data_IF_596966153752
#
_entry.id   IF_596966153752
#
_cell.length_a   1.000
_cell.length_b   1.000
_cell.length_c   1.000
_cell.angle_alpha   90.00
_cell.angle_beta   90.00
_cell.angle_gamma   90.00
#
_symmetry.space_group_name_H-M   'P 1'
#
loop_
_entity.id
_entity.type
_entity.pdbx_description
1 polymer ?
#
# COMPACT_ATOMS: atom_id res chain seq x y z
N UNK A 1 4.34 -21.48 6.05
CA UNK A 1 5.88 -21.00 5.78
C UNK A 1 6.63 -21.31 4.27
N UNK A 2 6.46 -22.40 4.03
CA UNK A 2 6.92 -22.60 2.49
C UNK A 2 6.32 -21.51 1.76
N UNK A 3 4.83 -21.50 1.78
CA UNK A 3 3.76 -20.21 0.74
C UNK A 3 4.80 -19.42 0.61
N UNK A 4 4.46 -18.72 2.10
CA UNK A 4 5.33 -17.51 2.39
C UNK A 4 6.43 -17.29 1.72
N UNK A 5 7.10 -18.23 1.97
CA UNK A 5 8.54 -18.09 1.51
C UNK A 5 9.01 -17.66 -0.36
N UNK A 6 8.10 -18.72 -0.94
CA UNK A 6 7.85 -18.10 -2.42
C UNK A 6 7.28 -16.88 -2.63
N UNK A 7 6.25 -16.59 -1.89
CA UNK A 7 5.29 -15.30 -2.32
C UNK A 7 6.27 -14.36 -1.78
N UNK A 8 7.32 -14.40 -1.23
CA UNK A 8 8.51 -13.51 -0.84
C UNK A 8 9.48 -12.85 -2.13
N UNK A 9 9.73 -14.65 -1.98
CA UNK A 9 10.77 -14.68 -3.52
C UNK A 9 10.27 -13.59 -4.87
N UNK A 10 9.01 -14.15 -5.46
CA UNK A 10 8.04 -13.77 -6.22
C UNK A 10 7.91 -12.85 -6.41
N UNK A 11 7.60 -11.73 -5.53
CA UNK A 11 7.27 -10.19 -4.63
C UNK A 11 8.63 -9.52 -4.51
N UNK A 12 10.20 -10.23 -4.41
CA UNK A 12 11.06 -9.06 -3.83
C UNK A 12 11.38 -7.83 -4.71
N UNK A 13 12.04 -7.21 -4.07
CA UNK A 13 12.91 -5.88 -5.01
C UNK A 13 13.46 -6.64 -6.41
N UNK A 14 12.88 -5.75 -7.49
CA UNK A 14 13.36 -5.66 -8.89
C UNK A 14 12.39 -6.77 -9.56
N UNK A 15 11.39 -7.45 -9.00
CA UNK A 15 10.52 -8.26 -9.30
C UNK A 15 9.05 -7.26 -10.24
N UNK A 16 8.82 -7.62 -11.06
CA UNK A 16 7.43 -7.02 -11.86
C UNK A 16 5.75 -7.34 -10.57
N UNK A 17 5.57 -6.21 -10.28
CA UNK A 17 4.30 -6.39 -9.44
C UNK A 17 3.38 -7.51 -9.54
N UNK A 18 2.75 -8.11 -8.93
CA UNK A 18 1.56 -9.02 -9.30
C UNK A 18 0.42 -7.99 -8.59
N UNK A 19 -0.54 -8.42 -10.11
CA UNK A 19 -1.71 -7.77 -9.72
C UNK A 19 -2.81 -8.91 -8.88
N UNK A 20 -4.08 -8.09 -8.29
CA UNK A 20 -4.78 -8.95 -7.42
C UNK A 20 -5.94 -8.24 -7.58
N UNK A 21 -7.31 -8.83 -7.17
CA UNK A 21 -8.98 -8.33 -7.54
C UNK A 21 -9.09 -8.67 -6.35
N UNK A 22 -9.26 -6.64 -5.57
CA UNK A 22 -10.73 -7.16 -4.37
C UNK A 22 -12.11 -7.02 -5.08
N UNK A 23 -12.95 -7.98 -4.95
CA UNK A 23 -14.57 -7.75 -5.55
C UNK A 23 -15.43 -6.53 -5.12
N UNK A 24 -14.57 -6.14 -3.90
CA UNK A 24 -15.73 -5.13 -3.22
C UNK A 24 -14.56 -3.88 -2.51
N UNK A 25 -13.21 -3.95 -3.08
CA UNK A 25 -12.42 -3.12 -2.57
C UNK A 25 -12.70 -1.84 -2.95
N UNK A 26 -13.32 -1.15 -3.22
CA UNK A 26 -13.95 0.03 -3.55
C UNK A 26 -14.11 0.90 -2.16
N UNK A 27 -14.20 1.94 -2.14
CA UNK A 27 -14.83 2.96 -0.89
C UNK A 27 -16.45 2.83 -0.95
N UNK A 28 -16.94 2.51 -2.20
CA UNK A 28 -18.19 2.61 -2.50
C UNK A 28 -18.78 1.02 -3.19
N UNK A 29 -17.71 0.21 -2.24
CA UNK A 29 -18.16 -1.06 -2.74
C UNK A 29 -17.97 -2.14 -3.96
N UNK A 30 -17.16 -0.77 -4.96
CA UNK A 30 -16.90 -1.36 -6.24
C UNK A 30 -15.79 -2.41 -6.33
N UNK A 31 -15.64 -3.15 -7.70
CA UNK A 31 -14.38 -3.92 -7.80
C UNK A 31 -13.10 -3.10 -8.05
N UNK A 32 -12.31 -3.70 -7.46
CA UNK A 32 -11.13 -2.73 -7.86
C UNK A 32 -9.98 -3.95 -8.53
N UNK A 33 -8.95 -3.19 -9.07
CA UNK A 33 -7.39 -4.11 -8.99
C UNK A 33 -6.77 -3.23 -8.70
N UNK A 34 -5.24 -4.33 -7.99
CA UNK A 34 -4.27 -3.50 -7.65
C UNK A 34 -3.33 -2.82 -9.03
N UNK A 35 -3.59 -3.15 -10.10
CA UNK A 35 -3.18 -2.67 -11.44
C UNK A 35 -4.35 -1.15 -11.66
N UNK A 36 -5.30 -1.13 -11.08
CA UNK A 36 -5.93 0.07 -11.06
C UNK A 36 -4.54 1.66 -11.48
N UNK A 37 -3.61 1.18 -9.66
CA UNK A 37 -3.05 2.29 -9.02
C UNK A 37 -1.47 1.88 -9.68
N UNK A 38 -1.66 0.34 -9.42
CA UNK A 38 0.23 0.73 -9.85
C UNK A 38 0.55 0.39 -11.47
N UNK A 39 1.67 0.86 -12.02
CA UNK A 39 2.32 0.35 -13.33
C UNK A 39 1.24 1.33 -14.07
N UNK A 40 0.83 2.68 -13.71
CA UNK A 40 0.00 3.75 -14.65
C UNK A 40 1.01 4.89 -14.93
N UNK A 41 2.37 4.75 -14.79
CA UNK A 41 3.51 5.89 -15.67
C UNK A 41 3.43 7.13 -14.06
N UNK A 42 3.10 6.11 -13.02
CA UNK A 42 3.45 7.13 -11.51
C UNK A 42 4.12 6.18 -10.62
N UNK A 43 4.65 6.43 -9.61
CA UNK A 43 5.00 5.82 -8.74
C UNK A 43 4.44 6.08 -7.43
N UNK A 44 4.34 4.37 -7.01
CA UNK A 44 3.29 4.50 -6.10
C UNK A 44 3.63 4.10 -4.61
N UNK A 45 3.25 4.43 -3.79
CA UNK A 45 3.74 4.18 -2.70
C UNK A 45 2.45 3.32 -1.65
N UNK A 46 2.66 2.40 -1.57
CA UNK A 46 1.87 1.64 -0.69
C UNK A 46 1.85 1.01 0.68
N UNK A 47 0.49 1.81 1.56
CA UNK A 47 0.62 0.95 2.50
C UNK A 47 -0.21 0.00 3.18
N UNK A 48 -0.09 -1.34 3.51
CA UNK A 48 -0.95 -2.68 4.06
C UNK A 48 -1.23 -2.23 5.25
N UNK A 49 -1.93 -2.11 5.95
CA UNK A 49 -2.24 -1.87 6.83
C UNK A 49 -3.80 -2.02 7.69
N UNK A 50 -4.39 -2.14 9.15
CA UNK A 50 -5.48 -2.58 9.66
C UNK A 50 -5.74 -1.24 10.60
N UNK A 51 -6.87 -1.05 10.74
CA UNK A 51 -7.09 -0.58 11.95
C UNK A 51 -6.83 -0.48 13.31
N UNK A 52 -7.10 -2.20 13.62
CA UNK A 52 -6.61 -2.60 14.90
C UNK A 52 -5.29 -2.53 15.30
N UNK A 53 -4.23 -2.21 14.32
CA UNK A 53 -2.63 -2.49 14.55
C UNK A 53 -2.11 -1.03 14.76
N UNK A 54 -1.68 -0.99 16.23
CA UNK A 54 -0.71 0.23 16.54
C UNK A 54 -0.03 0.65 15.67
N UNK A 55 0.82 0.10 15.44
CA UNK A 55 2.07 0.49 14.41
C UNK A 55 1.25 1.04 13.13
N UNK A 56 0.52 0.24 12.56
CA UNK A 56 -0.14 1.06 11.17
C UNK A 56 -0.71 2.94 11.76
N UNK A 57 -1.07 2.46 12.83
CA UNK A 57 -2.12 4.04 13.21
C UNK A 57 -1.15 5.20 13.70
N UNK A 58 -0.24 4.39 13.69
CA UNK A 58 1.33 5.51 14.39
C UNK A 58 1.86 5.81 12.90
N UNK A 59 1.83 4.67 11.82
CA UNK A 59 2.48 5.46 10.51
C UNK A 59 1.30 6.82 9.58
N UNK A 60 0.09 6.49 10.35
CA UNK A 60 -0.70 7.28 9.35
C UNK A 60 -0.17 8.82 8.98
N UNK A 61 0.00 9.77 10.21
CA UNK A 61 0.75 10.94 9.76
C UNK A 61 2.46 11.31 8.92
N UNK A 62 2.87 10.08 8.98
CA UNK A 62 4.36 10.23 8.42
C UNK A 62 3.00 10.34 6.39
N UNK A 63 2.34 8.74 6.61
CA UNK A 63 1.54 8.94 5.18
C UNK A 63 0.91 10.07 4.77
N UNK A 64 0.73 10.63 5.80
CA UNK A 64 -0.46 11.56 5.55
C UNK A 64 0.59 12.96 4.73
N UNK A 65 1.91 13.00 5.57
CA UNK A 65 2.78 14.19 5.21
C UNK A 65 3.19 14.24 3.55
N UNK A 66 3.36 13.04 3.86
CA UNK A 66 4.04 11.96 2.47
C UNK A 66 3.02 12.47 1.61
N UNK A 67 1.89 12.27 1.40
CA UNK A 67 0.68 12.46 0.36
C UNK A 67 0.55 14.30 -0.17
N UNK A 68 0.47 14.84 1.38
CA UNK A 68 0.89 16.48 1.41
C UNK A 68 1.86 16.97 0.20
N UNK A 69 2.75 16.44 0.34
CA UNK A 69 4.11 16.72 0.06
C UNK A 69 4.48 15.99 -1.66
N UNK A 70 3.97 14.94 -1.82
CA UNK A 70 4.58 14.20 -2.96
C UNK A 70 3.17 14.13 -3.64
N UNK A 71 1.99 14.12 -2.79
CA UNK A 71 0.64 13.85 -4.07
C UNK A 71 0.34 13.84 -5.27
N UNK A 72 0.99 15.07 -5.53
CA UNK A 72 0.58 15.55 -7.38
C UNK A 72 1.83 14.96 -8.03
N UNK A 73 2.99 14.37 -7.85
CA UNK A 73 3.62 13.75 -8.50
C UNK A 73 3.95 11.79 -8.59
N UNK A 74 3.18 11.38 -6.83
CA UNK A 74 3.25 10.04 -6.79
C UNK A 74 1.44 9.70 -6.43
N UNK A 75 0.98 8.41 -6.64
CA UNK A 75 0.07 7.55 -6.22
C UNK A 75 0.49 7.16 -4.63
N UNK A 76 -0.23 7.94 -3.65
CA UNK A 76 -0.78 7.03 -2.58
C UNK A 76 -1.76 6.17 -2.35
N UNK A 77 -1.49 5.04 -1.97
CA UNK A 77 -2.49 3.85 -1.56
C UNK A 77 -2.24 3.56 -0.45
N UNK A 78 -3.07 3.10 0.32
CA UNK A 78 -3.64 2.13 1.50
C UNK A 78 -4.53 0.73 0.84
N UNK A 79 -3.99 -0.09 1.50
CA UNK A 79 -4.54 -1.44 1.14
C UNK A 79 -4.74 -1.76 2.82
N UNK A 80 -6.43 -2.29 3.15
CA UNK A 80 -6.93 -2.51 4.43
C UNK A 80 -6.77 -4.06 4.22
N UNK A 81 -5.90 -4.95 5.07
CA UNK A 81 -6.08 -6.02 4.99
C UNK A 81 -6.38 -6.35 6.43
N UNK A 82 -6.85 -7.77 6.43
CA UNK A 82 -7.34 -8.45 7.97
C UNK A 82 -8.04 -7.77 9.03
N UNK A 83 -9.06 -6.82 8.13
CA UNK A 83 -10.20 -6.66 8.85
C UNK A 83 -11.69 -5.94 8.39
N UNK A 84 -11.96 -5.44 9.17
CA UNK A 84 -13.58 -5.57 8.50
C UNK A 84 -13.77 -4.10 7.59
N UNK A 85 -14.92 -4.62 7.12
CA UNK A 85 -15.08 -3.52 5.95
C UNK A 85 -15.98 -1.94 6.72
N UNK A 86 -16.10 -2.32 8.07
CA UNK A 86 -17.04 -1.03 8.74
C UNK A 86 -16.38 -0.33 9.26
N UNK A 87 -15.43 -1.56 9.74
CA UNK A 87 -14.45 -1.07 10.81
C UNK A 87 -13.52 0.59 10.18
N UNK A 88 -12.82 -0.38 9.09
CA UNK A 88 -11.98 0.58 7.91
C UNK A 88 -12.84 1.38 7.29
N UNK A 89 -13.72 1.50 7.08
CA UNK A 89 -14.74 3.15 6.72
C UNK A 89 -14.92 4.03 7.23
N UNK A 90 -15.35 3.36 9.10
CA UNK A 90 -15.47 4.08 9.53
C UNK A 90 -14.03 5.06 10.18
N UNK A 91 -12.70 4.23 9.87
CA UNK A 91 -11.86 4.87 10.22
C UNK A 91 -11.51 5.99 9.67
N UNK A 92 -11.30 5.77 8.48
CA UNK A 92 -11.38 6.28 6.57
C UNK A 92 -12.12 7.72 7.04
N UNK A 93 -13.39 7.66 7.58
CA UNK A 93 -13.84 8.65 7.38
C UNK A 93 -13.86 10.01 8.91
N UNK A 94 -13.44 9.85 9.62
CA UNK A 94 -13.03 10.06 11.14
C UNK A 94 -11.70 10.48 11.16
N UNK A 95 -10.88 9.72 10.44
CA UNK A 95 -9.17 10.65 9.91
C UNK A 95 -9.19 11.24 8.71
N UNK A 96 -8.37 12.11 8.74
CA UNK A 96 -8.11 12.58 7.89
C UNK A 96 -7.31 12.00 6.97
N UNK A 97 -7.70 11.19 5.99
CA UNK A 97 -6.71 10.31 4.73
C UNK A 97 -7.53 9.87 3.63
N UNK A 98 -7.23 11.41 2.70
CA UNK A 98 -7.58 11.42 1.55
C UNK A 98 -6.62 11.11 0.32
N UNK A 99 -5.88 10.46 0.36
CA UNK A 99 -5.67 9.48 -0.16
C UNK A 99 -6.21 8.14 -1.03
N UNK A 100 -5.84 7.21 -1.32
CA UNK A 100 -6.71 6.11 -2.31
C UNK A 100 -6.51 5.28 -1.25
N UNK A 101 -7.50 4.36 -1.65
CA UNK A 101 -7.94 3.05 -0.65
C UNK A 101 -8.50 1.88 -1.39
N UNK A 102 -7.65 1.18 -1.32
CA UNK A 102 -8.54 -0.17 -1.16
C UNK A 102 -8.79 -0.97 0.14
N UNK A 103 -10.03 -1.29 0.15
CA UNK A 103 -10.58 -2.12 1.62
C UNK A 103 -11.13 -2.92 1.37
N UNK A 104 -10.87 -4.38 2.73
CA UNK A 104 -11.90 -5.35 2.58
C UNK A 104 -10.98 -6.39 1.53
N UNK A 105 -9.22 -6.51 1.39
CA UNK A 105 -8.70 -7.21 0.88
C UNK A 105 -8.51 -8.16 1.66
N UNK A 106 -8.71 -7.82 2.92
CA UNK A 106 -8.46 -9.41 3.96
C UNK A 106 -7.15 -10.06 3.53
N UNK A 107 -6.94 -11.57 3.15
CA UNK A 107 -5.52 -11.99 3.06
C UNK A 107 -5.20 -12.05 1.99
N UNK A 108 -5.84 -11.67 0.51
CA UNK A 108 -5.85 -11.62 -0.57
C UNK A 108 -4.28 -11.40 -1.19
N UNK A 109 -4.09 -10.10 -0.76
CA UNK A 109 -2.52 -9.57 -1.08
C UNK A 109 -1.27 -9.75 -0.03
N UNK A 110 -1.62 -9.75 0.92
CA UNK A 110 -1.10 -10.51 1.97
C UNK A 110 -0.30 -11.81 1.92
N UNK A 111 -1.12 -12.63 1.01
CA UNK A 111 -1.06 -13.99 0.47
C UNK A 111 0.09 -13.89 -0.77
N UNK A 112 -0.54 -13.60 -1.38
CA UNK A 112 0.50 -12.95 -2.73
C UNK A 112 1.76 -12.21 -2.41
N UNK A 113 2.28 -11.58 -1.58
CA UNK A 113 3.05 -11.04 -1.33
C UNK A 113 4.10 -11.27 -0.04
N UNK A 114 3.43 -12.64 0.36
CA UNK A 114 4.47 -12.73 1.61
C UNK A 114 4.63 -12.25 3.14
N UNK A 115 2.95 -11.11 3.29
CA UNK A 115 3.47 -10.22 4.38
C UNK A 115 2.44 -11.14 5.39
N UNK A 116 3.68 -11.12 5.95
CA UNK A 116 3.49 -12.11 7.75
C UNK A 116 3.12 -10.90 9.01
N UNK A 117 3.48 -8.97 8.72
CA UNK A 117 2.99 -8.45 9.73
C UNK A 117 3.19 -7.11 8.89
N UNK A 118 2.36 -5.89 9.69
CA UNK A 118 1.79 -5.24 9.16
C UNK A 118 1.94 -3.33 10.33
N UNK A 119 2.60 -2.41 9.98
CA UNK A 119 2.28 -1.98 8.47
C UNK A 119 3.38 -2.63 7.57
N UNK A 120 2.85 -2.55 6.37
CA UNK A 120 4.33 -2.89 5.53
C UNK A 120 3.76 -2.15 3.79
N UNK A 121 4.88 -1.29 3.90
CA UNK A 121 4.85 -0.08 3.20
C UNK A 121 5.91 -0.32 2.06
N UNK A 122 5.03 -0.07 0.77
CA UNK A 122 6.43 -0.23 -0.17
C UNK A 122 6.36 0.05 -1.57
N UNK A 123 7.32 0.59 -2.21
CA UNK A 123 7.47 1.71 -3.74
C UNK A 123 7.26 0.78 -4.64
N UNK A 124 6.45 1.08 -5.42
CA UNK A 124 6.64 0.70 -6.96
C UNK A 124 7.00 1.84 -7.86
N UNK A 125 7.90 1.24 -8.98
CA UNK A 125 8.11 1.85 -10.00
C UNK A 125 6.75 2.33 -11.13
N UNK A 126 6.93 3.39 -11.80
CA UNK A 126 5.78 3.79 -13.15
C UNK A 126 5.86 2.63 -13.73
N UNK A 127 6.38 1.79 -13.91
CA UNK A 127 6.18 0.66 -14.79
C UNK A 127 5.52 -0.89 -13.90
N UNK A 128 5.22 -0.84 -12.49
CA UNK A 128 5.49 -1.91 -11.53
C UNK A 128 6.22 -2.34 -11.29
N UNK A 129 7.35 -2.09 -11.12
CA UNK A 129 8.66 -3.09 -10.48
C UNK A 129 8.45 -2.73 -9.09
N UNK A 130 8.77 -3.82 -8.26
CA UNK A 130 8.88 -3.26 -7.20
C UNK A 130 10.50 -2.85 -6.42
N UNK A 131 9.92 -1.74 -5.87
CA UNK A 131 11.51 -1.08 -5.90
C UNK A 131 11.69 -1.21 -4.27
N UNK A 132 11.47 -0.85 -3.51
CA UNK A 132 11.21 -0.93 -1.91
C UNK A 132 10.06 -1.77 -1.60
N UNK A 133 10.29 -2.47 -0.49
CA UNK A 133 10.24 -3.46 0.94
C UNK A 133 10.08 -2.66 1.98
N UNK A 134 9.68 -3.06 3.27
CA UNK A 134 9.39 -2.89 4.78
C UNK A 134 9.96 -1.28 4.51
N UNK A 135 9.57 -0.60 4.05
CA UNK A 135 9.42 0.88 4.29
C UNK A 135 9.03 1.10 5.18
N UNK A 136 9.56 2.07 6.21
CA UNK A 136 9.18 3.08 7.57
C UNK A 136 9.85 4.65 8.01
N UNK A 137 8.80 4.94 8.25
CA UNK A 137 9.13 6.80 8.71
C UNK A 137 10.15 7.50 7.77
N UNK A 138 10.77 8.29 8.46
CA UNK A 138 11.62 9.35 7.52
C UNK A 138 12.12 8.75 6.28
N UNK A 139 12.89 7.56 6.53
CA UNK A 139 13.36 6.47 5.07
C UNK A 139 12.45 6.85 3.80
N UNK A 140 10.96 7.06 3.85
CA UNK A 140 10.01 7.14 2.83
C UNK A 140 10.43 8.16 2.34
N UNK A 141 10.24 9.44 2.56
CA UNK A 141 10.11 10.85 2.62
C UNK A 141 11.78 11.45 1.75
N UNK A 142 12.84 9.88 2.31
CA UNK A 142 14.48 10.47 1.82
C UNK A 142 14.88 9.63 0.36
N UNK A 143 13.97 8.49 0.48
CA UNK A 143 14.06 7.73 -0.69
C UNK A 143 13.39 7.98 -1.91
N UNK A 144 11.65 9.46 -1.51
CA UNK A 144 11.36 10.14 -2.89
C UNK A 144 11.90 11.30 -3.00
N UNK A 145 12.92 11.79 -2.06
CA UNK A 145 13.19 13.12 -2.62
C UNK A 145 14.55 12.40 -4.27
N UNK A 146 15.36 10.87 -3.40
CA UNK A 146 16.18 11.20 -3.85
C UNK A 146 15.98 10.63 -5.99
N UNK A 147 14.46 9.97 -5.58
CA UNK A 147 14.07 9.48 -7.06
C UNK A 147 13.30 10.54 -7.81
N UNK A 148 12.70 11.21 -7.00
CA UNK A 148 12.17 12.83 -7.93
C UNK A 148 12.70 14.08 -8.11
N UNK A 149 13.81 13.84 -7.75
CA UNK A 149 14.64 15.29 -7.45
C UNK A 149 15.73 15.54 -9.10
N UNK A 150 15.80 13.88 -9.50
CA UNK A 150 16.34 13.86 -11.04
C UNK A 150 15.83 14.54 -11.71
#
# INVERSE_FOLDING_TARGET
AYKAFEALRNTSEGKMFTDFVIENGGLKGERVKFSDYVGKGKYTLVDFWATWCGPCKREIPNVRNIYKEFGDRITVLSVAVWDKRASTEAFIEKNDMPWKHIIDAQQIPTDIYGIQGIPQIMLFAPDGTILKRDLRGEEIRKLLESILEK
#
